data_IF_576908676716
#
_entry.id   IF_576908676716
#
_cell.length_a   1.000
_cell.length_b   1.000
_cell.length_c   1.000
_cell.angle_alpha   90.00
_cell.angle_beta   90.00
_cell.angle_gamma   90.00
#
_symmetry.space_group_name_H-M   'P 1'
#
loop_
_entity.id
_entity.type
_entity.pdbx_description
1 polymer ?
#
# COMPACT_ATOMS: atom_id res chain seq x y z
N UNK A 1 -8.62 9.71 30.22
CA UNK A 1 -7.90 9.51 29.99
C UNK A 1 -7.55 8.75 28.34
N UNK A 2 -7.13 8.82 27.68
CA UNK A 2 -7.26 10.10 26.81
C UNK A 2 -6.68 9.17 25.31
N UNK A 3 -8.44 9.65 24.34
CA UNK A 3 -8.39 9.62 23.35
C UNK A 3 -7.65 10.45 22.83
N UNK A 4 -6.20 10.37 22.30
CA UNK A 4 -5.73 11.53 21.33
C UNK A 4 -6.19 12.15 20.05
N UNK A 5 -7.01 13.49 20.65
CA UNK A 5 -7.62 14.29 19.68
C UNK A 5 -7.43 14.49 18.39
N UNK A 6 -5.91 14.87 18.11
CA UNK A 6 -5.71 15.69 16.88
C UNK A 6 -5.70 14.63 15.60
N UNK A 7 -5.15 13.63 15.33
CA UNK A 7 -5.64 12.90 14.20
C UNK A 7 -6.92 12.20 14.00
N UNK A 8 -7.66 11.56 15.03
CA UNK A 8 -8.74 11.14 14.90
C UNK A 8 -9.53 12.09 14.31
N UNK A 9 -10.10 12.92 15.03
CA UNK A 9 -11.09 14.49 15.10
C UNK A 9 -10.46 14.95 13.31
N UNK A 10 -9.25 15.22 13.18
CA UNK A 10 -9.21 15.85 11.84
C UNK A 10 -9.41 15.01 10.25
N UNK A 11 -9.11 13.67 10.80
CA UNK A 11 -9.27 12.88 9.84
C UNK A 11 -10.90 12.41 10.05
N UNK A 12 -11.55 12.69 10.86
CA UNK A 12 -13.28 12.63 10.69
C UNK A 12 -13.80 13.51 10.04
N UNK A 13 -13.19 15.27 10.48
CA UNK A 13 -13.82 16.50 9.78
C UNK A 13 -13.39 16.35 8.50
N UNK A 14 -12.30 15.73 8.39
CA UNK A 14 -11.88 15.65 6.93
C UNK A 14 -12.93 15.13 6.03
N UNK A 15 -13.11 13.86 6.19
CA UNK A 15 -14.10 13.38 5.64
C UNK A 15 -15.11 13.33 5.31
N UNK A 16 -16.07 14.16 6.84
CA UNK A 16 -17.41 14.58 6.56
C UNK A 16 -17.52 15.94 5.71
N UNK A 17 -16.42 16.40 5.32
CA UNK A 17 -16.56 17.48 4.54
C UNK A 17 -16.49 17.23 2.88
N UNK A 18 -15.77 15.97 3.35
CA UNK A 18 -16.19 15.57 0.87
C UNK A 18 -17.16 14.52 1.12
N UNK A 19 -17.89 13.88 2.15
CA UNK A 19 -18.68 12.98 1.81
C UNK A 19 -20.13 12.88 2.74
N UNK A 20 -21.94 12.91 2.77
CA UNK A 20 -22.35 13.62 2.83
C UNK A 20 -22.54 12.17 4.03
N UNK A 21 -22.34 10.85 4.30
CA UNK A 21 -22.59 9.82 5.07
C UNK A 21 -21.11 9.31 5.89
N UNK A 22 -21.18 9.97 6.71
CA UNK A 22 -20.16 9.27 7.47
C UNK A 22 -20.79 9.37 9.31
N UNK A 23 -19.77 7.73 10.06
CA UNK A 23 -20.22 7.59 10.69
C UNK A 23 -19.01 7.36 11.87
N UNK A 24 -19.25 7.68 13.16
CA UNK A 24 -17.77 6.94 14.19
C UNK A 24 -18.49 5.72 14.91
N UNK A 25 -18.07 4.82 14.70
CA UNK A 25 -18.38 3.44 15.50
C UNK A 25 -16.93 3.34 16.04
N UNK A 26 -17.55 3.64 17.42
CA UNK A 26 -16.40 2.87 18.41
C UNK A 26 -16.92 1.90 19.00
N UNK A 27 -15.72 1.23 18.75
CA UNK A 27 -15.79 -0.19 19.05
C UNK A 27 -14.19 -0.34 19.72
N UNK A 28 -14.31 0.25 21.11
CA UNK A 28 -13.37 -0.03 21.75
C UNK A 28 -12.75 -1.38 21.93
N UNK A 29 -11.00 -1.68 21.73
CA UNK A 29 -9.90 -0.18 21.73
C UNK A 29 -9.86 0.09 20.38
N UNK A 30 -10.71 0.22 19.11
CA UNK A 30 -10.83 0.51 17.96
C UNK A 30 -11.26 1.90 17.46
N UNK A 31 -11.14 2.40 16.92
CA UNK A 31 -11.69 3.65 16.06
C UNK A 31 -12.19 3.55 15.01
N UNK A 32 -13.52 3.43 14.46
CA UNK A 32 -13.73 3.08 13.05
C UNK A 32 -14.27 4.19 12.56
N UNK A 33 -13.72 4.76 11.37
CA UNK A 33 -14.83 5.55 11.11
C UNK A 33 -15.29 4.89 9.36
N UNK A 34 -17.09 5.48 9.72
CA UNK A 34 -17.69 3.88 8.16
C UNK A 34 -18.18 5.76 7.53
N UNK A 35 -17.56 4.90 6.40
CA UNK A 35 -17.67 6.22 5.06
C UNK A 35 -18.88 5.50 3.71
N UNK A 36 -19.61 6.20 3.58
CA UNK A 36 -21.36 5.74 3.27
C UNK A 36 -21.51 4.13 2.54
N UNK A 37 -21.06 3.67 3.97
CA UNK A 37 -21.64 2.47 4.24
C UNK A 37 -20.86 1.37 3.48
N UNK A 38 -19.80 2.15 2.74
CA UNK A 38 -19.15 1.14 1.53
C UNK A 38 -17.53 1.11 2.11
N UNK A 39 -16.96 1.83 3.40
CA UNK A 39 -15.88 1.41 3.20
C UNK A 39 -15.91 1.86 4.70
N UNK A 40 -14.87 1.16 5.64
CA UNK A 40 -14.38 1.36 7.44
C UNK A 40 -12.98 1.38 7.02
N UNK A 41 -12.84 2.36 8.29
CA UNK A 41 -11.42 3.33 8.22
C UNK A 41 -10.99 2.72 9.77
N UNK A 42 -10.03 1.87 10.34
CA UNK A 42 -9.60 2.00 11.23
C UNK A 42 -8.57 2.82 11.52
N UNK A 43 -8.64 3.70 12.37
CA UNK A 43 -7.50 4.94 12.79
C UNK A 43 -6.81 4.03 13.99
N UNK A 44 -5.00 4.67 13.50
CA UNK A 44 -4.17 3.52 14.47
C UNK A 44 -3.52 4.80 14.99
N UNK A 45 -3.36 5.59 16.16
CA UNK A 45 -2.78 6.50 16.85
C UNK A 45 -1.11 5.73 16.81
N UNK A 46 -0.24 6.53 16.67
CA UNK A 46 1.18 6.12 16.89
C UNK A 46 1.25 5.34 18.61
N UNK A 47 0.66 5.99 19.50
CA UNK A 47 0.67 5.59 20.60
C UNK A 47 -0.20 4.36 21.17
N UNK A 48 -0.89 3.81 20.05
CA UNK A 48 -1.79 2.74 20.53
C UNK A 48 -0.37 1.08 20.52
N UNK A 49 -1.37 0.50 21.51
CA UNK A 49 -0.67 -0.83 21.94
C UNK A 49 -1.19 -2.19 21.19
N UNK A 50 -1.36 -2.10 20.04
CA UNK A 50 -2.22 -3.34 19.20
C UNK A 50 -0.68 -4.43 19.01
N UNK A 51 -1.85 -5.39 19.04
CA UNK A 51 -1.07 -6.45 18.22
C UNK A 51 -1.25 -7.02 16.91
N UNK A 52 -0.61 -7.03 15.90
CA UNK A 52 -1.20 -7.83 14.78
C UNK A 52 -2.25 -8.25 14.47
N UNK A 53 -2.43 -9.51 15.38
CA UNK A 53 -3.14 -10.41 15.33
C UNK A 53 -4.61 -9.30 16.12
N UNK A 54 -4.66 -8.55 16.31
CA UNK A 54 -5.84 -7.64 16.73
C UNK A 54 -6.78 -7.19 15.32
N UNK A 55 -5.83 -6.44 14.75
CA UNK A 55 -5.97 -6.08 13.69
C UNK A 55 -6.76 -6.86 12.36
N UNK A 56 -5.91 -8.60 12.47
CA UNK A 56 -6.32 -9.36 11.13
C UNK A 56 -7.95 -9.54 12.03
N UNK A 57 -8.03 -9.93 13.14
CA UNK A 57 -9.50 -10.40 13.97
C UNK A 57 -10.23 -9.46 13.24
N UNK A 58 -9.68 -7.98 13.85
CA UNK A 58 -11.18 -6.73 13.73
C UNK A 58 -11.66 -7.26 12.00
N UNK A 59 -10.72 -6.71 10.85
CA UNK A 59 -10.60 -7.15 9.67
C UNK A 59 -11.34 -8.67 9.20
N UNK A 60 -11.18 -9.64 10.24
CA UNK A 60 -12.21 -10.73 9.71
C UNK A 60 -13.30 -10.47 10.23
N UNK A 61 -13.87 -10.32 11.33
CA UNK A 61 -15.15 -9.77 11.58
C UNK A 61 -15.76 -8.95 10.91
N UNK A 62 -15.24 -8.16 10.34
CA UNK A 62 -15.90 -6.92 9.09
C UNK A 62 -16.15 -7.49 7.95
N UNK A 63 -15.23 -8.60 7.57
CA UNK A 63 -15.17 -9.02 6.05
C UNK A 63 -16.83 -9.93 6.29
N UNK A 64 -16.45 -11.10 7.22
CA UNK A 64 -17.75 -11.68 7.55
C UNK A 64 -19.31 -10.91 7.17
N UNK A 65 -19.47 -9.76 8.10
CA UNK A 65 -20.39 -9.00 7.27
C UNK A 65 -20.61 -8.38 6.06
N UNK A 66 -19.48 -8.65 5.07
CA UNK A 66 -19.48 -7.55 3.83
C UNK A 66 -18.95 -6.89 3.60
N UNK A 67 -18.55 -6.45 4.93
CA UNK A 67 -17.80 -4.99 4.74
C UNK A 67 -16.49 -4.95 4.60
N UNK A 68 -15.89 -3.63 4.15
CA UNK A 68 -14.43 -3.49 3.63
C UNK A 68 -13.99 -2.70 4.88
N UNK A 69 -13.14 -3.06 5.84
CA UNK A 69 -12.18 -2.61 6.62
C UNK A 69 -10.58 -2.49 6.15
N UNK A 70 -10.06 -1.21 6.47
CA UNK A 70 -8.85 -0.54 6.22
C UNK A 70 -8.30 -0.11 7.52
N UNK A 71 -6.82 -0.09 7.68
CA UNK A 71 -6.19 -0.17 8.53
C UNK A 71 -5.49 1.25 7.93
N UNK A 72 -5.57 2.59 8.63
CA UNK A 72 -4.94 3.64 8.47
C UNK A 72 -4.28 4.10 10.09
N UNK A 73 -2.84 4.34 9.91
CA UNK A 73 -2.09 4.58 10.71
C UNK A 73 -1.87 6.55 10.43
N UNK A 74 -1.39 6.74 11.60
CA UNK A 74 -1.20 8.33 11.91
C UNK A 74 -0.11 9.26 11.35
N UNK A 75 0.62 8.19 11.02
CA UNK A 75 1.89 8.83 10.22
C UNK A 75 1.68 8.70 8.95
N UNK A 76 1.03 8.30 8.16
CA UNK A 76 0.40 7.67 7.18
C UNK A 76 -0.66 9.24 6.75
N UNK A 77 -1.49 9.29 7.49
CA UNK A 77 -2.13 10.53 7.23
C UNK A 77 -1.27 11.74 7.07
N UNK A 78 -0.20 11.95 8.10
CA UNK A 78 0.71 13.05 8.62
C UNK A 78 1.03 13.22 7.09
N UNK A 79 1.61 12.30 6.61
CA UNK A 79 2.25 12.42 5.34
C UNK A 79 2.14 12.11 4.43
N UNK A 80 0.92 11.83 3.84
CA UNK A 80 -0.13 11.36 3.00
C UNK A 80 -1.26 11.12 2.84
N UNK A 81 -1.59 12.36 3.28
CA UNK A 81 -3.24 12.71 3.21
C UNK A 81 -3.98 12.64 2.00
N UNK A 82 -3.46 13.31 0.91
CA UNK A 82 -4.20 13.08 -0.38
C UNK A 82 -4.29 11.62 -0.87
N UNK A 83 -3.09 11.28 -1.02
CA UNK A 83 -3.06 9.75 -1.71
C UNK A 83 -3.93 8.30 -0.42
N UNK A 84 -4.08 8.55 0.95
CA UNK A 84 -4.88 8.20 1.43
C UNK A 84 -6.33 8.38 1.20
N UNK A 85 -6.48 10.11 1.04
CA UNK A 85 -8.04 10.42 0.21
C UNK A 85 -9.00 9.84 -1.01
N UNK A 86 -7.65 9.83 -1.51
CA UNK A 86 -7.83 9.24 -3.63
C UNK A 86 -8.15 8.12 -3.51
N UNK A 87 -7.93 7.10 -2.40
CA UNK A 87 -7.85 5.96 -2.07
C UNK A 87 -9.29 5.48 -1.47
N UNK A 88 -9.49 6.06 -0.35
CA UNK A 88 -10.97 6.34 -0.20
C UNK A 88 -11.87 6.39 -1.22
N UNK A 89 -11.43 7.56 -2.10
CA UNK A 89 -12.52 7.70 -2.69
C UNK A 89 -12.59 7.09 -3.78
N UNK A 90 -12.04 6.41 -4.34
CA UNK A 90 -11.69 5.19 -5.59
C UNK A 90 -12.45 3.48 -4.44
N UNK A 91 -12.05 3.57 -3.29
CA UNK A 91 -12.97 2.61 -2.92
C UNK A 91 -15.02 3.09 -2.40
N UNK A 92 -14.94 4.14 -2.52
CA UNK A 92 -16.60 4.57 -2.35
C UNK A 92 -16.87 4.94 -4.02
N UNK A 93 -15.85 4.21 -4.98
CA UNK A 93 -16.30 4.04 -6.53
C UNK A 93 -16.85 5.52 -7.07
N UNK A 94 -16.12 6.20 -6.50
CA UNK A 94 -16.20 7.91 -7.06
C UNK A 94 -15.60 8.27 -8.22
N UNK A 95 -14.50 7.12 -8.56
CA UNK A 95 -13.52 7.90 -9.36
C UNK A 95 -14.17 8.07 -11.07
N UNK A 96 -13.52 9.01 -11.89
CA UNK A 96 -13.94 8.89 -12.84
C UNK A 96 -13.21 7.65 -13.74
N UNK A 97 -14.35 6.44 -14.29
CA UNK A 97 -13.88 5.66 -14.82
C UNK A 97 -13.28 5.70 -16.38
N UNK A 98 -12.20 5.18 -16.77
CA UNK A 98 -11.38 5.48 -17.95
C UNK A 98 -11.89 3.30 -18.74
N UNK A 99 -11.61 3.28 -19.48
CA UNK A 99 -11.69 2.04 -20.22
C UNK A 99 -10.03 2.17 -20.64
N UNK A 100 -9.64 1.12 -20.60
CA UNK A 100 -8.50 0.48 -20.87
C UNK A 100 -7.84 0.19 -22.24
N UNK A 101 -8.46 -0.20 -22.52
CA UNK A 101 -8.52 0.01 -24.81
C UNK A 101 -8.38 1.40 -25.26
N UNK A 102 -8.79 2.20 -24.32
CA UNK A 102 -8.89 3.56 -25.17
C UNK A 102 -7.30 3.74 -25.07
N UNK A 103 -6.01 3.82 -24.20
CA UNK A 103 -5.45 4.17 -23.50
C UNK A 103 -4.22 3.91 -24.27
N UNK A 104 -3.41 4.41 -24.51
CA UNK A 104 -1.86 4.55 -25.31
C UNK A 104 -0.97 3.67 -24.61
N UNK A 105 -0.22 2.60 -24.54
CA UNK A 105 0.87 2.32 -23.98
C UNK A 105 2.36 2.91 -24.21
N UNK A 106 3.15 3.25 -23.47
CA UNK A 106 4.27 3.86 -23.29
C UNK A 106 5.23 3.18 -22.30
N UNK A 107 6.73 3.41 -22.72
CA UNK A 107 7.57 3.07 -21.72
C UNK A 107 7.78 4.47 -21.10
N UNK A 108 7.87 4.22 -20.30
CA UNK A 108 8.14 5.66 -19.13
C UNK A 108 9.47 5.61 -18.27
N UNK A 109 10.04 6.55 -18.37
CA UNK A 109 11.48 6.80 -17.78
C UNK A 109 11.63 6.77 -16.30
N UNK A 110 12.37 6.66 -15.51
CA UNK A 110 12.53 6.14 -14.22
C UNK A 110 11.99 7.26 -13.91
N UNK A 111 12.42 8.86 -14.24
CA UNK A 111 12.19 10.12 -13.43
C UNK A 111 10.55 9.98 -13.12
N UNK A 112 10.39 10.47 -14.67
CA UNK A 112 8.67 10.61 -15.12
C UNK A 112 8.31 9.23 -14.00
N UNK A 113 8.22 7.63 -13.92
CA UNK A 113 7.77 7.05 -12.88
C UNK A 113 7.97 7.38 -11.59
N UNK A 114 9.14 7.74 -11.36
CA UNK A 114 9.34 8.52 -9.80
C UNK A 114 7.96 9.87 -9.79
N UNK A 115 8.07 10.49 -10.45
CA UNK A 115 7.27 11.79 -10.32
C UNK A 115 5.71 11.50 -9.95
N UNK A 116 5.30 10.61 -10.71
CA UNK A 116 4.17 9.85 -10.86
C UNK A 116 3.70 8.98 -9.47
N UNK A 117 4.47 8.01 -9.68
CA UNK A 117 4.48 7.31 -8.40
C UNK A 117 4.03 8.18 -6.80
N UNK A 118 5.26 9.00 -6.75
CA UNK A 118 5.08 9.78 -5.33
C UNK A 118 3.94 10.86 -4.93
N UNK A 119 3.41 11.29 -6.69
CA UNK A 119 2.21 11.79 -6.28
C UNK A 119 0.82 11.00 -6.09
N UNK A 120 0.59 9.90 -6.80
CA UNK A 120 -0.44 8.76 -6.69
C UNK A 120 -0.27 7.65 -6.12
N UNK A 121 0.96 7.07 -5.39
CA UNK A 121 1.13 5.27 -4.66
C UNK A 121 1.27 6.25 -3.68
N UNK A 122 0.91 5.46 -2.59
CA UNK A 122 0.84 5.66 -0.96
C UNK A 122 2.35 5.32 -0.50
N UNK A 123 3.04 4.15 -1.53
CA UNK A 123 4.44 3.80 -1.12
C UNK A 123 5.43 4.42 -1.79
N UNK A 124 5.00 5.02 -2.50
CA UNK A 124 6.13 6.32 -3.64
C UNK A 124 6.77 5.10 -4.63
N UNK A 125 7.57 6.00 -4.61
CA UNK A 125 8.35 4.99 -5.82
C UNK A 125 9.87 4.29 -5.46
N UNK A 126 9.95 3.27 -6.30
CA UNK A 126 10.92 2.19 -6.08
C UNK A 126 11.80 1.96 -7.37
N UNK A 127 12.97 1.99 -6.95
CA UNK A 127 13.69 1.79 -8.30
C UNK A 127 13.40 0.59 -9.14
N UNK A 128 12.70 0.31 -10.18
CA UNK A 128 12.64 -0.68 -11.38
C UNK A 128 13.02 -0.84 -12.02
N UNK A 129 13.09 -1.87 -13.35
CA UNK A 129 13.85 -2.18 -14.44
C UNK A 129 12.86 -2.22 -15.60
N UNK A 130 11.35 -1.90 -15.69
CA UNK A 130 10.54 -1.68 -16.34
C UNK A 130 9.64 -0.97 -15.90
N UNK A 131 9.39 0.54 -16.55
CA UNK A 131 8.31 1.13 -16.43
C UNK A 131 7.15 1.43 -17.73
N UNK A 132 6.01 0.99 -17.25
CA UNK A 132 4.90 0.97 -18.41
C UNK A 132 3.98 2.10 -18.05
N UNK A 133 3.71 3.13 -19.03
CA UNK A 133 2.83 4.14 -18.51
C UNK A 133 1.01 3.73 -19.47
N UNK A 134 -0.08 4.10 -19.18
CA UNK A 134 -0.93 4.06 -20.17
C UNK A 134 -1.13 5.85 -20.26
N UNK A 135 -1.13 6.30 -21.43
CA UNK A 135 -1.68 7.74 -22.44
C UNK A 135 -3.09 7.82 -22.81
N UNK A 136 -3.80 8.54 -21.98
CA UNK A 136 -5.27 9.27 -22.91
C UNK A 136 -4.96 10.68 -23.57
N UNK A 137 -5.42 11.22 -24.62
CA UNK A 137 -5.60 12.18 -25.07
C UNK A 137 -3.88 13.09 -25.04
N UNK A 138 -2.29 12.12 -24.73
CA UNK A 138 -1.48 13.15 -24.49
C UNK A 138 -0.96 12.92 -23.39
N UNK A 139 -2.10 12.98 -22.45
CA UNK A 139 -1.82 12.65 -20.83
C UNK A 139 -1.77 11.66 -19.89
N UNK A 140 -0.46 10.94 -18.85
CA UNK A 140 -0.23 9.76 -18.91
C UNK A 140 -1.07 9.62 -17.08
N UNK A 141 -1.72 8.69 -17.29
CA UNK A 141 -2.73 8.26 -16.50
C UNK A 141 -2.55 7.00 -16.02
N UNK A 142 -1.81 6.03 -15.67
CA UNK A 142 -1.27 5.10 -15.00
C UNK A 142 -0.06 5.02 -15.14
N UNK A 143 0.61 4.25 -14.39
CA UNK A 143 2.29 3.98 -14.52
C UNK A 143 2.10 2.23 -13.55
N UNK A 144 2.99 1.18 -14.52
CA UNK A 144 3.22 -0.02 -13.67
C UNK A 144 4.43 -0.51 -13.89
N UNK A 145 5.27 -0.58 -12.56
CA UNK A 145 6.49 -0.51 -12.45
C UNK A 145 7.18 -2.26 -12.10
N UNK A 146 8.29 -2.80 -12.97
CA UNK A 146 8.38 -4.14 -13.11
C UNK A 146 9.61 -4.58 -12.24
N UNK A 147 9.86 -5.81 -11.72
CA UNK A 147 11.64 -5.89 -11.84
C UNK A 147 11.90 -6.51 -12.67
N UNK A 148 13.38 -6.73 -12.78
CA UNK A 148 14.02 -7.60 -13.59
C UNK A 148 13.46 -9.19 -13.41
N UNK A 149 13.52 -10.06 -14.64
CA UNK A 149 13.28 -11.39 -14.75
C UNK A 149 14.54 -12.03 -13.40
N UNK A 150 14.18 -13.02 -12.96
CA UNK A 150 15.43 -13.63 -11.54
C UNK A 150 14.79 -15.09 -11.87
N UNK A 151 16.08 -15.74 -11.81
CA UNK A 151 16.06 -17.52 -11.92
C UNK A 151 15.50 -17.70 -10.41
N UNK A 152 14.32 -18.72 -10.45
CA UNK A 152 13.95 -19.13 -8.85
C UNK A 152 13.82 -20.53 -8.33
N UNK A 153 15.48 -21.07 -8.16
CA UNK A 153 15.97 -21.98 -7.79
C UNK A 153 14.93 -23.09 -7.31
N UNK A 154 14.23 -22.74 -6.07
CA UNK A 154 13.55 -23.74 -5.37
C UNK A 154 12.31 -23.95 -6.16
N UNK A 155 11.99 -23.52 -7.67
CA UNK A 155 11.20 -23.79 -7.84
C UNK A 155 11.05 -24.54 -9.58
N UNK A 156 12.88 -24.69 -10.05
CA UNK A 156 13.38 -26.21 -11.34
C UNK A 156 14.52 -24.98 -12.00
N UNK A 157 15.46 -25.86 -12.62
CA UNK A 157 15.98 -25.11 -13.04
C UNK A 157 16.30 -23.66 -14.17
N UNK A 158 15.02 -24.10 -14.62
CA UNK A 158 14.34 -23.06 -16.07
C UNK A 158 13.48 -22.26 -15.52
N UNK A 159 13.69 -22.15 -14.14
CA UNK A 159 12.23 -21.20 -13.33
C UNK A 159 12.56 -19.93 -13.47
N UNK A 160 11.80 -18.89 -14.17
CA UNK A 160 11.97 -17.41 -14.07
C UNK A 160 10.82 -16.75 -13.51
N UNK A 161 10.87 -16.09 -12.93
CA UNK A 161 10.01 -15.05 -12.10
C UNK A 161 10.30 -13.64 -11.87
N UNK A 162 9.00 -12.53 -12.37
CA UNK A 162 9.38 -11.00 -12.54
C UNK A 162 8.18 -10.94 -11.44
N UNK A 163 8.16 -9.55 -10.77
CA UNK A 163 7.49 -8.70 -9.97
C UNK A 163 7.05 -7.75 -10.42
N UNK A 164 5.33 -7.58 -10.44
CA UNK A 164 4.93 -6.29 -10.45
C UNK A 164 4.96 -5.17 -9.23
N UNK A 165 5.74 -4.41 -8.97
CA UNK A 165 6.40 -3.67 -7.70
C UNK A 165 5.34 -2.58 -7.84
N UNK A 166 5.11 -1.83 -8.18
CA UNK A 166 4.03 -0.85 -8.50
C UNK A 166 2.88 -0.54 -9.69
N UNK A 167 2.02 -0.28 -9.15
CA UNK A 167 0.53 0.18 -10.00
C UNK A 167 -0.15 1.35 -9.48
N UNK A 168 0.09 2.41 -10.20
CA UNK A 168 -0.92 3.67 -9.72
C UNK A 168 -1.59 4.10 -10.64
N UNK A 169 -2.86 4.79 -10.84
CA UNK A 169 -3.60 5.32 -11.57
C UNK A 169 -3.72 6.68 -11.07
N UNK A 170 -3.48 7.78 -12.11
CA UNK A 170 -4.18 9.39 -11.63
C UNK A 170 -4.94 9.25 -10.31
N UNK A 171 -4.43 10.40 -9.22
CA UNK A 171 -5.76 10.29 -8.03
C UNK A 171 -6.89 11.01 -9.07
N UNK A 172 -8.20 10.27 -8.60
CA UNK A 172 -9.56 10.69 -9.14
C UNK A 172 -10.08 9.57 -10.68
N UNK A 173 -9.10 9.10 -10.65
CA UNK A 173 -8.83 8.01 -12.01
C UNK A 173 -9.61 6.60 -11.69
N UNK A 174 -10.13 5.85 -11.90
CA UNK A 174 -10.20 4.53 -11.94
C UNK A 174 -10.11 3.37 -13.52
N UNK A 175 -8.94 3.03 -14.09
CA UNK A 175 -8.81 2.57 -15.17
C UNK A 175 -9.05 1.32 -15.40
N UNK A 176 -10.21 0.63 -15.87
CA UNK A 176 -10.99 -0.38 -16.21
C UNK A 176 -10.04 -1.06 -17.62
N UNK A 177 -9.52 -2.51 -16.76
CA UNK A 177 -8.37 -3.20 -18.17
C UNK A 177 -7.20 -2.45 -17.99
N UNK A 178 -6.98 -1.38 -17.02
CA UNK A 178 -5.66 -0.59 -17.67
C UNK A 178 -4.18 -1.35 -17.34
N UNK A 179 -4.03 -2.20 -15.58
CA UNK A 179 -3.54 -2.76 -15.65
C UNK A 179 -3.20 -4.15 -15.96
N UNK A 180 -4.35 -5.12 -16.57
CA UNK A 180 -4.28 -5.86 -17.58
C UNK A 180 -3.37 -5.83 -19.06
N UNK A 181 -3.64 -4.46 -19.29
CA UNK A 181 -3.40 -3.93 -20.17
C UNK A 181 -1.85 -3.93 -20.31
N UNK A 182 -1.43 -3.43 -19.31
CA UNK A 182 -0.19 -2.99 -18.91
C UNK A 182 1.03 -4.06 -18.85
N UNK A 183 0.47 -5.25 -18.15
CA UNK A 183 0.76 -6.55 -17.47
C UNK A 183 1.12 -7.36 -18.81
N UNK A 184 0.01 -7.46 -19.82
CA UNK A 184 0.17 -8.27 -21.32
C UNK A 184 1.13 -7.40 -22.02
N UNK A 185 1.63 -6.04 -22.05
CA UNK A 185 2.49 -5.89 -22.94
C UNK A 185 3.96 -5.43 -22.23
N UNK A 186 3.98 -5.66 -20.89
CA UNK A 186 5.02 -6.36 -20.04
C UNK A 186 5.83 -7.70 -20.38
N UNK A 187 4.59 -8.90 -20.60
CA UNK A 187 4.57 -10.37 -20.69
C UNK A 187 5.41 -10.41 -22.00
N UNK A 188 4.83 -9.79 -23.14
CA UNK A 188 5.03 -9.94 -24.35
C UNK A 188 6.81 -9.60 -24.70
N UNK A 189 7.64 -8.53 -23.50
CA UNK A 189 8.90 -8.40 -23.66
C UNK A 189 9.67 -8.88 -22.92
N UNK A 190 9.37 -9.70 -21.88
CA UNK A 190 9.62 -10.44 -21.08
C UNK A 190 9.13 -12.03 -21.04
N UNK A 191 10.24 -12.67 -21.25
CA UNK A 191 9.25 -14.07 -20.89
C UNK A 191 9.92 -14.44 -19.06
N UNK A 192 9.16 -14.70 -18.43
CA UNK A 192 9.15 -15.66 -17.34
C UNK A 192 7.83 -16.85 -17.39
N UNK A 193 7.93 -17.27 -16.19
CA UNK A 193 6.91 -18.55 -15.96
C UNK A 193 5.78 -17.93 -14.66
N UNK A 194 6.00 -16.96 -13.86
CA UNK A 194 5.37 -16.43 -13.52
C UNK A 194 5.55 -14.68 -13.35
N UNK A 195 4.45 -14.17 -13.25
CA UNK A 195 4.42 -12.79 -12.32
C UNK A 195 3.83 -12.45 -11.17
N UNK A 196 4.78 -12.40 -10.01
CA UNK A 196 4.02 -12.35 -8.87
C UNK A 196 4.07 -10.71 -8.43
N UNK A 197 3.16 -10.44 -7.38
CA UNK A 197 3.06 -9.27 -6.56
C UNK A 197 2.25 -9.01 -5.30
N UNK A 198 2.31 -8.19 -4.04
CA UNK A 198 2.16 -7.85 -3.42
C UNK A 198 1.10 -6.98 -2.83
N UNK A 199 0.18 -7.69 -1.96
CA UNK A 199 -1.13 -6.53 -1.65
C UNK A 199 -0.72 -6.00 -0.21
N UNK A 200 -0.51 -5.23 0.38
CA UNK A 200 -0.64 -4.54 1.62
C UNK A 200 -2.12 -4.86 2.41
N UNK A 201 -1.82 -5.53 3.14
CA UNK A 201 -3.46 -6.11 3.74
C UNK A 201 -3.85 -5.09 5.11
N UNK A 202 -3.15 -4.19 5.15
CA UNK A 202 -4.04 -3.45 5.83
C UNK A 202 -5.14 -1.89 4.75
N UNK A 203 -4.30 -2.54 3.63
CA UNK A 203 -5.28 -1.65 2.27
C UNK A 203 -6.46 -2.32 1.20
N UNK A 204 -5.92 -3.72 1.52
CA UNK A 204 -6.82 -4.65 0.32
C UNK A 204 -7.21 -6.03 0.89
N UNK A 205 -8.28 -6.34 0.10
CA UNK A 205 -8.22 -7.89 0.54
C UNK A 205 -8.09 -8.21 -0.97
N UNK A 206 -7.58 -8.20 -2.46
CA UNK A 206 -6.83 -8.68 -2.98
C UNK A 206 -7.41 -8.60 -4.25
N UNK A 207 -9.19 -8.29 -3.96
CA UNK A 207 -9.74 -8.69 -5.03
C UNK A 207 -9.36 -7.96 -6.43
N UNK A 208 -8.90 -6.95 -6.66
CA UNK A 208 -8.39 -6.74 -7.80
C UNK A 208 -7.25 -7.69 -8.78
N UNK A 209 -6.82 -8.65 -8.03
CA UNK A 209 -5.40 -9.37 -8.55
C UNK A 209 -6.53 -10.51 -8.69
N UNK A 210 -7.63 -11.40 -8.11
CA UNK A 210 -8.25 -12.26 -8.85
C UNK A 210 -8.96 -12.02 -10.02
N UNK A 211 -9.26 -11.10 -9.90
CA UNK A 211 -9.90 -10.54 -11.49
C UNK A 211 -8.93 -10.39 -12.49
N UNK A 212 -7.83 -10.25 -12.29
CA UNK A 212 -6.90 -10.43 -13.59
C UNK A 212 -6.13 -11.75 -13.88
N UNK A 213 -6.37 -12.89 -12.55
CA UNK A 213 -6.03 -14.10 -13.06
C UNK A 213 -4.87 -14.64 -12.25
N UNK A 214 -4.57 -13.74 -11.27
CA UNK A 214 -3.89 -13.91 -10.39
C UNK A 214 -4.45 -15.03 -9.19
N UNK A 215 -3.82 -15.94 -8.63
CA UNK A 215 -3.63 -16.89 -7.84
C UNK A 215 -3.02 -16.07 -6.30
N UNK A 216 -4.04 -16.46 -5.87
CA UNK A 216 -3.24 -16.21 -3.88
C UNK A 216 -2.51 -17.32 -3.59
N UNK A 217 -1.43 -16.78 -3.52
CA UNK A 217 0.00 -18.61 -3.30
C UNK A 217 0.68 -18.37 -1.61
N UNK A 218 -0.19 -16.83 -0.61
CA UNK A 218 0.36 -17.03 0.51
C UNK A 218 0.07 -15.64 0.94
N UNK A 219 0.54 -15.77 2.49
CA UNK A 219 0.26 -14.73 3.11
C UNK A 219 1.98 -14.55 3.58
N UNK A 220 2.20 -13.22 3.84
CA UNK A 220 3.33 -12.63 4.54
C UNK A 220 3.14 -12.42 5.53
N UNK A 221 4.12 -12.64 6.81
CA UNK A 221 3.61 -12.18 8.54
C UNK A 221 4.06 -9.94 8.28
N UNK A 222 3.35 -9.77 9.38
CA UNK A 222 3.56 -8.49 9.42
C UNK A 222 4.81 -7.99 9.88
N UNK A 223 5.09 -6.81 9.25
CA UNK A 223 6.39 -6.17 9.09
C UNK A 223 6.23 -4.91 9.96
N UNK A 224 7.08 -4.87 11.00
CA UNK A 224 7.61 -3.99 11.76
C UNK A 224 8.74 -2.52 11.15
N UNK A 225 7.98 -1.44 11.42
CA UNK A 225 8.49 -0.42 11.14
C UNK A 225 9.15 0.50 12.14
N UNK A 226 9.89 1.33 11.86
CA UNK A 226 9.85 2.66 13.59
C UNK A 226 9.51 4.08 12.89
N UNK A 227 9.12 4.44 13.25
CA UNK A 227 8.67 5.80 12.93
C UNK A 227 9.19 7.00 13.57
N UNK A 228 9.67 8.40 13.07
CA UNK A 228 10.44 8.64 13.54
C UNK A 228 9.60 10.32 14.16
N UNK A 229 9.19 10.43 15.03
CA UNK A 229 8.14 11.01 15.65
C UNK A 229 8.17 12.66 15.20
N UNK A 230 9.05 13.54 15.02
CA UNK A 230 9.30 14.51 14.36
C UNK A 230 8.94 14.82 13.33
N UNK A 231 9.49 13.47 12.06
CA UNK A 231 9.52 13.91 10.84
C UNK A 231 8.18 12.88 10.30
N UNK A 232 7.47 11.82 10.99
CA UNK A 232 6.84 11.05 10.71
C UNK A 232 6.79 10.36 9.21
N UNK A 233 8.30 9.70 9.43
CA UNK A 233 8.72 9.20 8.61
C UNK A 233 9.06 7.56 9.57
N UNK A 234 8.16 6.60 8.18
CA UNK A 234 8.84 5.20 8.65
C UNK A 234 10.25 4.70 7.85
N UNK A 235 10.74 4.19 8.77
CA UNK A 235 12.19 2.58 8.16
C UNK A 235 11.70 1.65 8.89
N UNK A 236 12.40 0.87 7.83
CA UNK A 236 12.56 -0.32 8.11
C UNK A 236 14.17 -0.63 8.99
N UNK A 237 13.99 -1.98 9.89
CA UNK A 237 15.17 -2.09 10.92
C UNK A 237 16.37 -2.16 10.22
N UNK A 238 16.36 -2.70 8.78
CA UNK A 238 17.56 -2.78 8.14
C UNK A 238 17.84 -2.09 7.48
N UNK A 239 17.14 -0.67 7.71
CA UNK A 239 17.52 0.31 6.72
C UNK A 239 17.06 1.94 7.47
N UNK A 240 17.72 1.95 8.77
CA UNK A 240 17.76 3.12 9.41
C UNK A 240 19.07 4.14 9.05
N UNK A 241 18.44 5.79 9.03
CA UNK A 241 19.70 6.06 8.38
C UNK A 241 20.82 6.15 9.23
N UNK A 242 21.89 6.41 8.47
CA UNK A 242 23.73 6.29 8.87
C UNK A 242 23.58 7.00 10.44
N UNK A 243 23.24 7.99 10.78
CA UNK A 243 23.63 8.72 11.93
C UNK A 243 22.74 7.87 12.85
N UNK A 244 21.53 7.32 13.17
CA UNK A 244 20.72 6.51 14.12
C UNK A 244 21.80 5.31 14.38
N UNK A 245 21.98 4.68 13.46
CA UNK A 245 23.21 3.63 13.44
C UNK A 245 24.22 3.59 14.02
N UNK A 246 25.08 4.95 13.69
CA UNK A 246 26.54 5.20 14.25
C UNK A 246 26.08 5.48 16.04
N UNK A 247 25.05 6.22 16.44
CA UNK A 247 24.49 6.23 17.47
C UNK A 247 24.15 5.44 18.73
N UNK A 248 23.54 4.21 17.76
CA UNK A 248 23.34 3.12 18.19
C UNK A 248 24.27 2.48 18.84
N UNK A 249 25.07 2.23 17.79
CA UNK A 249 26.65 1.71 18.09
C UNK A 249 27.88 2.41 18.67
N UNK A 250 27.51 3.37 18.99
CA UNK A 250 28.57 4.25 20.02
C UNK A 250 28.09 4.48 21.20
N UNK A 251 26.50 4.10 21.39
CA UNK A 251 25.91 3.86 23.01
C UNK A 251 26.67 2.48 23.83
N UNK A 252 26.07 1.12 22.69
CA UNK A 252 27.10 -0.02 23.77
C UNK A 252 26.15 -0.64 24.54
N UNK A 253 24.77 -0.22 25.08
CA UNK A 253 24.39 -0.19 25.98
C UNK A 253 22.93 -0.43 26.00
N UNK A 254 21.64 -0.02 25.30
CA UNK A 254 20.25 -0.39 25.11
C UNK A 254 20.17 -1.29 23.79
N UNK A 255 19.58 -2.31 23.69
CA UNK A 255 19.25 -3.17 22.36
C UNK A 255 18.35 -1.77 21.60
N UNK A 256 18.46 -2.12 20.30
CA UNK A 256 17.64 -1.07 19.32
C UNK A 256 16.17 -0.63 19.37
N UNK A 257 15.43 -1.65 19.75
CA UNK A 257 14.37 -1.30 20.56
C UNK A 257 14.39 0.04 21.48
N UNK A 258 14.90 -0.31 22.18
CA UNK A 258 15.44 0.26 23.37
C UNK A 258 16.16 1.52 23.22
N UNK A 259 16.99 1.68 22.05
CA UNK A 259 17.40 2.83 21.87
C UNK A 259 16.40 3.95 21.13
N UNK A 260 15.91 3.37 20.41
CA UNK A 260 14.86 4.14 19.62
C UNK A 260 13.62 4.84 20.28
N UNK A 261 13.45 4.17 20.92
CA UNK A 261 12.32 4.54 21.78
C UNK A 261 13.06 5.67 23.37
N UNK A 262 13.98 5.68 23.65
CA UNK A 262 14.76 6.54 24.09
C UNK A 262 14.81 7.90 23.45
N UNK A 263 14.70 8.12 21.92
CA UNK A 263 15.05 8.88 20.72
C UNK A 263 13.68 9.58 20.53
N UNK A 264 12.43 9.16 20.98
CA UNK A 264 11.22 9.22 20.86
C UNK A 264 11.02 8.62 19.22
N UNK A 265 11.68 7.49 18.89
CA UNK A 265 10.79 6.70 17.84
C UNK A 265 10.18 5.34 18.50
N UNK A 266 8.71 5.18 17.56
CA UNK A 266 7.84 4.54 17.75
C UNK A 266 7.88 3.72 17.01
N UNK A 267 7.53 2.05 17.25
CA UNK A 267 7.38 1.08 16.53
C UNK A 267 5.98 0.92 16.23
N UNK A 268 5.94 0.50 14.86
CA UNK A 268 4.44 0.32 14.00
C UNK A 268 4.70 -0.79 13.75
N UNK A 269 3.84 -0.82 12.94
CA UNK A 269 3.97 -2.79 12.14
C UNK A 269 2.46 -2.53 10.92
N UNK A 270 2.62 -3.17 9.78
CA UNK A 270 1.26 -3.60 9.00
C UNK A 270 0.93 -4.69 9.37
N UNK A 271 -0.48 -4.97 8.55
CA UNK A 271 -0.71 -6.27 9.03
C UNK A 271 -0.19 -7.78 7.60
N UNK A 272 1.30 -7.77 7.39
CA UNK A 272 1.37 -8.27 6.41
C UNK A 272 1.01 -8.16 4.93
N UNK A 273 1.38 -8.61 3.95
CA UNK A 273 0.93 -9.05 2.57
C UNK A 273 0.34 -10.10 1.70
N UNK A 274 -0.94 -10.08 1.27
CA UNK A 274 -1.06 -11.08 0.57
C UNK A 274 -0.13 -11.41 -1.12
N UNK A 275 0.37 -12.84 -0.93
CA UNK A 275 1.11 -12.56 -1.63
C UNK A 275 0.70 -13.20 -3.66
N UNK A 276 0.27 -12.73 -4.53
CA UNK A 276 -0.14 -12.91 -5.45
C UNK A 276 1.03 -13.90 -6.55
N UNK A 277 0.41 -14.16 -7.64
CA UNK A 277 1.19 -14.91 -9.35
C UNK A 277 0.37 -14.89 -9.82
N UNK A 278 0.75 -14.63 -10.89
CA UNK A 278 0.18 -14.81 -12.30
C UNK A 278 1.03 -15.72 -13.24
N UNK A 279 0.20 -17.32 -13.26
CA UNK A 279 1.35 -17.95 -14.11
C UNK A 279 1.06 -17.64 -15.70
N UNK A 280 2.27 -17.74 -16.38
CA UNK A 280 2.51 -17.22 -18.24
C UNK A 280 1.60 -18.43 -18.81
N UNK A 281 2.09 -19.80 -18.52
CA UNK A 281 2.41 -21.16 -19.03
C UNK A 281 1.14 -22.19 -18.78
N UNK A 282 -0.23 -21.49 -19.03
CA UNK A 282 -1.97 -22.30 -19.29
C UNK A 282 -1.83 -22.69 -20.22
#
# INVERSE_FOLDING_TARGET
>A
MGLNPLFQEDFFLTVQNQYHAVEEIQTHPFYVVGIKGRVYVNLLPLNANFLPQQLLSLQAVYAQQGIFLVHLWEDVWVKKREQVLCRIHSFCGLNQSLHGRKGKIEEVDSETAKDFLERHHLQGYIKTKYNLGLKFNGELKAVACFAASRPMKSKGAHYNSAELVRFATQTGVTIAGGLGKLIASFLDKVSVNDLMTYADRDWSLGKGYDKLGFQLSGNTDSVFFYVDTNTMTRYYAHRLPKKIMTAFEAQNVLNLDSFLTSIDWIKVFNTGNLKYHLYTNV
#
